data_IF_467458335512
#
_entry.id   IF_467458335512
#
_cell.length_a   1.000
_cell.length_b   1.000
_cell.length_c   1.000
_cell.angle_alpha   90.00
_cell.angle_beta   90.00
_cell.angle_gamma   90.00
#
_symmetry.space_group_name_H-M   'P 1'
#
loop_
_entity.id
_entity.type
_entity.pdbx_description
1 polymer ?
#
# COMPACT_ATOMS: atom_id res chain seq x y z
N UNK A 1 20.25 4.45 13.78
CA UNK A 1 19.32 3.67 13.41
C UNK A 1 19.96 2.31 12.18
N UNK A 2 19.41 1.26 12.29
CA UNK A 2 20.20 -0.02 11.51
C UNK A 2 19.30 0.74 10.11
N UNK A 3 19.79 1.23 9.13
CA UNK A 3 19.36 1.77 7.92
C UNK A 3 18.82 0.25 6.97
N UNK A 4 20.21 -0.80 7.01
CA UNK A 4 19.98 -1.92 6.38
C UNK A 4 19.12 -2.71 6.18
N UNK A 5 18.82 -2.93 7.90
CA UNK A 5 17.66 -3.80 8.07
C UNK A 5 15.88 -3.24 7.91
N UNK A 6 16.60 -2.07 7.99
CA UNK A 6 14.94 -1.21 7.42
C UNK A 6 14.78 -1.69 5.93
N UNK A 7 16.27 -1.74 4.98
CA UNK A 7 15.55 -1.76 3.63
C UNK A 7 15.58 -3.40 3.56
N UNK A 8 16.12 -4.53 4.31
CA UNK A 8 15.31 -5.34 3.77
C UNK A 8 13.69 -5.71 4.52
N UNK A 9 13.59 -4.82 5.46
CA UNK A 9 12.02 -4.83 5.75
C UNK A 9 11.19 -4.65 4.72
N UNK A 10 11.80 -3.64 3.88
CA UNK A 10 11.13 -2.83 3.32
C UNK A 10 11.07 -4.00 1.60
N UNK A 11 11.93 -4.36 1.61
CA UNK A 11 11.88 -5.41 0.26
C UNK A 11 11.36 -6.46 0.54
N UNK A 12 11.29 -6.99 1.89
CA UNK A 12 10.14 -8.61 2.19
C UNK A 12 9.04 -8.10 2.46
N UNK A 13 8.55 -6.25 2.60
CA UNK A 13 7.08 -6.21 2.25
C UNK A 13 6.85 -5.54 1.46
N UNK A 14 7.30 -4.65 0.18
CA UNK A 14 7.46 -5.12 -0.98
C UNK A 14 7.14 -6.37 -1.84
N UNK A 15 8.11 -7.44 -1.62
CA UNK A 15 7.61 -8.71 -2.37
C UNK A 15 6.35 -9.82 -1.72
N UNK A 16 5.43 -9.47 -0.34
CA UNK A 16 4.93 -9.76 0.45
C UNK A 16 3.54 -8.90 0.02
N UNK A 17 3.53 -7.49 -0.20
CA UNK A 17 2.43 -6.82 -0.36
C UNK A 17 2.01 -7.14 -2.16
N UNK A 18 3.16 -7.27 -3.23
CA UNK A 18 2.78 -7.59 -4.38
C UNK A 18 2.07 -9.25 -4.80
N UNK A 19 2.56 -10.00 -3.56
CA UNK A 19 1.83 -11.42 -3.82
C UNK A 19 0.79 -11.57 -3.02
N UNK A 20 0.37 -10.84 -1.87
CA UNK A 20 -0.93 -10.81 -0.92
C UNK A 20 -2.05 -10.57 -1.57
N UNK A 21 -2.43 -10.10 -2.40
CA UNK A 21 -3.46 -9.95 -3.24
C UNK A 21 -4.38 -11.13 -3.90
N UNK A 22 -2.95 -11.80 -4.63
CA UNK A 22 -3.06 -13.02 -5.35
C UNK A 22 -3.44 -14.62 -3.99
N UNK A 23 -3.35 -13.97 -2.90
CA UNK A 23 -3.73 -15.22 -1.63
C UNK A 23 -4.66 -15.77 -2.07
N UNK A 24 -5.63 -15.32 -2.48
CA UNK A 24 -6.60 -16.03 -2.57
C UNK A 24 -6.96 -16.70 -3.53
N UNK A 25 -6.55 -17.39 -4.45
CA UNK A 25 -6.22 -18.21 -5.31
C UNK A 25 -5.13 -19.31 -4.57
N UNK A 26 -4.58 -19.58 -3.47
CA UNK A 26 -4.23 -20.83 -2.76
C UNK A 26 -5.48 -21.24 -1.67
N UNK A 27 -6.85 -19.90 -1.42
CA UNK A 27 -7.18 -20.33 -0.45
C UNK A 27 -8.90 -20.87 -0.94
N UNK A 28 -9.03 -22.01 -0.65
CA UNK A 28 -10.06 -23.00 -1.12
C UNK A 28 -11.38 -22.02 -0.64
N UNK A 29 -11.71 -21.08 -0.03
CA UNK A 29 -13.12 -20.59 0.52
C UNK A 29 -12.63 -18.96 -0.39
N UNK A 30 -11.88 -18.53 -1.24
CA UNK A 30 -12.38 -17.23 -1.71
C UNK A 30 -12.03 -17.16 -3.33
N UNK A 31 -12.29 -16.42 -4.01
CA UNK A 31 -12.41 -16.26 -5.41
C UNK A 31 -11.67 -15.27 -5.52
N UNK A 32 -10.62 -15.97 -6.76
CA UNK A 32 -9.52 -14.58 -6.79
C UNK A 32 -10.65 -13.14 -7.00
N UNK A 33 -9.80 -11.88 -7.05
CA UNK A 33 -10.39 -10.80 -6.51
C UNK A 33 -10.99 -10.67 -5.08
N UNK A 34 -10.93 -11.39 -4.23
CA UNK A 34 -11.71 -11.19 -2.93
C UNK A 34 -11.35 -10.01 -2.48
N UNK A 35 -12.68 -9.60 -2.08
CA UNK A 35 -13.01 -8.07 -1.41
C UNK A 35 -11.71 -8.17 0.14
N UNK A 36 -11.35 -9.28 0.21
CA UNK A 36 -10.32 -8.99 1.84
C UNK A 36 -8.70 -8.84 1.42
N UNK A 37 -8.17 -9.32 0.33
CA UNK A 37 -7.09 -10.17 0.28
C UNK A 37 -6.90 -8.62 -1.17
N UNK A 38 -7.49 -8.33 -1.84
CA UNK A 38 -7.60 -6.84 -3.15
C UNK A 38 -8.13 -5.79 -1.96
N UNK A 39 -7.91 -5.36 -1.42
CA UNK A 39 -7.80 -4.75 -0.42
C UNK A 39 -7.21 -3.81 0.68
N UNK A 40 -6.95 -2.63 1.10
CA UNK A 40 -6.23 -2.33 2.24
C UNK A 40 -6.41 -3.20 3.90
N UNK A 41 -7.82 -4.21 4.20
CA UNK A 41 -7.65 -4.87 5.29
C UNK A 41 -6.43 -5.23 5.88
N UNK A 42 -5.63 -6.00 5.42
CA UNK A 42 -4.99 -6.99 5.60
C UNK A 42 -3.08 -5.26 5.83
N UNK A 43 -2.72 -4.73 5.51
CA UNK A 43 -1.82 -3.78 5.92
C UNK A 43 -2.78 -2.92 6.79
N UNK A 44 -3.84 -2.73 7.22
CA UNK A 44 -4.28 -1.84 7.59
C UNK A 44 -4.50 -2.69 9.45
N UNK A 45 -4.80 -3.77 9.30
CA UNK A 45 -4.80 -4.81 10.48
C UNK A 45 -3.47 -4.97 11.04
N UNK A 46 -2.34 -4.96 10.15
CA UNK A 46 -0.89 -5.35 10.67
C UNK A 46 -0.56 -3.90 11.03
N UNK A 47 -0.95 -2.56 10.63
CA UNK A 47 -0.98 -0.98 11.02
C UNK A 47 -1.56 -1.41 12.62
N UNK A 48 -2.29 -1.63 13.08
CA UNK A 48 -3.41 -1.31 14.38
C UNK A 48 -2.62 -2.49 15.09
N UNK A 49 -2.54 -3.55 15.07
CA UNK A 49 -1.78 -4.84 15.56
C UNK A 49 -0.19 -5.22 15.49
N UNK A 50 0.68 -4.84 14.46
CA UNK A 50 1.91 -4.94 14.61
C UNK A 50 2.59 -3.60 15.50
N UNK A 51 3.31 -4.27 16.46
CA UNK A 51 4.34 -2.93 17.12
C UNK A 51 5.14 -2.85 16.05
N UNK A 52 5.31 -1.30 16.09
CA UNK A 52 6.31 -0.83 15.30
C UNK A 52 7.49 0.07 16.02
N UNK A 53 7.76 -0.20 17.01
CA UNK A 53 8.98 0.16 17.84
C UNK A 53 10.68 -0.15 17.05
N UNK A 54 10.48 -1.01 16.09
CA UNK A 54 11.48 -1.28 15.24
C UNK A 54 11.44 -0.54 14.11
N UNK A 55 12.24 0.33 13.25
CA UNK A 55 12.02 0.79 11.86
C UNK A 55 12.08 -0.22 11.40
N UNK A 56 12.65 -1.26 11.12
CA UNK A 56 12.40 -2.51 9.77
C UNK A 56 10.87 -3.30 9.88
N UNK A 57 10.36 -3.29 10.93
CA UNK A 57 8.90 -3.71 11.16
C UNK A 57 8.26 -2.66 10.25
N UNK A 58 8.50 -1.33 10.41
CA UNK A 58 7.78 -0.25 10.07
C UNK A 58 7.59 -0.04 8.40
N UNK A 59 9.05 -0.32 7.96
CA UNK A 59 9.59 -0.04 7.19
C UNK A 59 8.78 -1.34 5.87
N UNK A 60 8.96 -2.50 6.45
CA UNK A 60 8.22 -3.47 5.92
C UNK A 60 6.94 -3.37 5.83
N UNK A 61 5.72 -2.72 6.88
CA UNK A 61 4.48 -3.01 6.81
C UNK A 61 4.61 -1.67 5.51
N UNK A 62 5.40 -0.57 5.00
CA UNK A 62 5.34 0.48 3.98
C UNK A 62 5.52 -0.31 2.82
N UNK A 63 6.59 -1.53 2.78
CA UNK A 63 6.61 -2.31 1.72
C UNK A 63 5.63 -2.86 1.48
N UNK A 64 4.70 -3.35 2.04
CA UNK A 64 3.22 -4.01 1.78
C UNK A 64 2.52 -3.28 1.49
N UNK A 65 2.40 -2.19 2.05
CA UNK A 65 1.13 -0.90 1.30
C UNK A 65 1.79 -0.94 -0.05
N UNK A 66 3.30 0.06 -0.46
CA UNK A 66 3.50 -0.20 -1.98
C UNK A 66 3.92 -0.89 -2.43
N UNK A 67 3.88 -2.29 -1.94
CA UNK A 67 3.81 -3.11 -2.95
C UNK A 67 2.17 -3.83 -3.84
N UNK A 68 1.51 -3.99 -2.74
CA UNK A 68 0.05 -3.95 -2.50
C UNK A 68 -0.54 -2.66 -3.43
N UNK A 69 -0.60 -1.66 -3.81
CA UNK A 69 -0.46 -0.39 -4.40
C UNK A 69 -0.05 -0.65 -6.08
N UNK A 70 0.88 -0.93 -5.80
CA UNK A 70 1.42 -1.67 -7.57
C UNK A 70 0.63 -2.82 -7.97
N UNK A 71 0.23 -3.96 -7.43
CA UNK A 71 -0.13 -4.95 -8.00
C UNK A 71 -1.75 -4.42 -7.93
N UNK A 72 -2.19 -3.95 -7.25
CA UNK A 72 -3.82 -3.20 -7.78
C UNK A 72 -3.66 -2.64 -8.80
N UNK A 73 -3.04 -1.72 -8.95
CA UNK A 73 -2.73 -0.70 -10.65
C UNK A 73 -2.51 -1.30 -11.44
N UNK A 74 -1.79 -2.92 -11.41
CA UNK A 74 -2.20 -3.59 -13.07
C UNK A 74 -3.73 -3.97 -12.70
N UNK A 75 -4.01 -4.55 -12.01
CA UNK A 75 -5.35 -5.05 -11.43
C UNK A 75 -6.38 -4.98 -12.03
N UNK A 76 -6.66 -2.84 -11.72
CA UNK A 76 -7.38 -2.13 -12.25
C UNK A 76 -8.22 -2.28 -13.96
N UNK A 77 -6.89 -2.81 -14.49
CA UNK A 77 -7.47 -2.75 -16.17
C UNK A 77 -7.18 -4.25 -16.96
N UNK A 78 -8.44 -4.89 -16.27
CA UNK A 78 -8.87 -6.15 -16.98
C UNK A 78 -9.14 -5.79 -18.35
N UNK A 79 -8.92 -6.99 -19.58
CA UNK A 79 -9.29 -7.14 -20.63
C UNK A 79 -10.64 -6.72 -20.40
N UNK A 80 -11.44 -7.59 -19.78
CA UNK A 80 -13.15 -7.02 -19.55
C UNK A 80 -13.35 -7.27 -17.78
N UNK A 81 -14.15 -6.29 -17.61
CA UNK A 81 -14.76 -6.33 -16.56
C UNK A 81 -16.06 -7.41 -16.37
N UNK A 82 -15.66 -9.17 -16.24
CA UNK A 82 -16.54 -9.70 -16.02
C UNK A 82 -16.34 -10.71 -15.49
N UNK A 83 -16.49 -11.49 -14.76
CA UNK A 83 -16.27 -13.22 -14.14
C UNK A 83 -15.46 -12.91 -13.05
N UNK A 84 -14.14 -13.16 -13.18
CA UNK A 84 -13.12 -13.09 -12.39
C UNK A 84 -12.50 -11.48 -11.29
N UNK A 85 -12.64 -11.06 -12.89
CA UNK A 85 -11.98 -9.48 -13.17
C UNK A 85 -13.14 -8.17 -12.08
N UNK A 86 -14.10 -9.14 -11.36
CA UNK A 86 -15.13 -8.13 -10.82
C UNK A 86 -14.75 -8.83 -8.77
N UNK A 87 -14.52 -7.65 -8.34
CA UNK A 87 -14.32 -8.15 -6.86
C UNK A 87 -15.59 -8.96 -6.58
N UNK A 88 -14.73 -9.69 -5.86
CA UNK A 88 -15.55 -11.08 -5.04
C UNK A 88 -15.61 -10.84 -3.69
N UNK A 89 -16.99 -10.80 -2.98
CA UNK A 89 -17.80 -10.81 -1.60
C UNK A 89 -18.09 -12.60 -1.57
N UNK A 90 -16.76 -13.10 -0.46
CA UNK A 90 -17.28 -14.49 -0.23
C UNK A 90 -18.22 -14.47 0.81
N UNK A 91 -19.16 -15.83 0.14
CA UNK A 91 -20.37 -15.97 0.06
C UNK A 91 -21.48 -15.27 -0.61
N UNK A 92 -21.34 -14.14 -1.17
CA UNK A 92 -22.30 -13.16 -1.56
C UNK A 92 -22.58 -12.88 -3.33
N UNK A 93 -21.35 -13.52 -3.93
CA UNK A 93 -21.05 -13.30 -5.27
C UNK A 93 -19.92 -12.30 -5.35
N UNK A 94 -20.10 -11.62 -6.74
CA UNK A 94 -19.14 -10.56 -7.08
C UNK A 94 -19.97 -9.01 -7.15
N UNK A 95 -19.13 -7.90 -6.99
CA UNK A 95 -19.65 -6.62 -7.14
C UNK A 95 -19.93 -6.43 -8.64
N UNK A 96 -20.62 -5.23 -8.88
CA UNK A 96 -20.84 -4.62 -10.47
C UNK A 96 -18.99 -4.11 -11.00
N UNK A 97 -19.17 -3.76 -12.42
CA UNK A 97 -18.66 -3.30 -12.40
C UNK A 97 -17.51 -1.79 -11.92
N UNK A 98 -18.54 -1.12 -11.54
CA UNK A 98 -18.28 0.59 -10.99
C UNK A 98 -17.97 0.24 -9.67
N UNK A 99 -18.58 -0.42 -8.66
CA UNK A 99 -18.31 -0.89 -7.34
C UNK A 99 -16.83 -1.55 -7.15
N UNK A 100 -16.49 -2.85 -8.41
CA UNK A 100 -15.31 -3.36 -8.41
C UNK A 100 -14.27 -2.35 -8.44
N UNK A 101 -14.31 -1.37 -9.68
CA UNK A 101 -13.39 -0.16 -9.89
C UNK A 101 -12.91 0.62 -8.81
N UNK A 102 -14.52 1.18 -8.39
CA UNK A 102 -14.35 2.20 -7.36
C UNK A 102 -13.39 1.46 -5.87
N UNK A 103 -13.73 0.11 -5.68
CA UNK A 103 -13.27 -0.52 -4.47
C UNK A 103 -11.65 -0.65 -4.95
N UNK A 104 -10.95 -1.18 -5.96
CA UNK A 104 -9.63 -1.37 -6.47
C UNK A 104 -9.30 0.07 -6.41
N UNK A 105 -9.55 0.92 -6.59
CA UNK A 105 -8.74 2.34 -7.33
C UNK A 105 -8.68 2.76 -5.54
N UNK A 106 -9.97 3.31 -4.80
CA UNK A 106 -9.70 3.65 -3.03
C UNK A 106 -9.09 3.18 -2.68
N UNK A 107 -8.75 1.45 -2.72
CA UNK A 107 -7.65 0.40 -1.94
C UNK A 107 -6.18 0.81 -2.39
N UNK A 108 -5.76 1.55 -3.73
CA UNK A 108 -4.59 1.96 -4.33
C UNK A 108 -4.33 3.51 -2.98
N UNK A 109 -5.28 4.06 -3.08
CA UNK A 109 -4.96 5.27 -2.37
C UNK A 109 -4.75 5.02 -1.16
N UNK A 110 -5.55 4.40 -0.30
CA UNK A 110 -5.12 3.80 0.83
C UNK A 110 -4.11 3.52 1.50
N UNK A 111 -3.44 2.44 0.22
CA UNK A 111 -2.41 2.15 0.69
C UNK A 111 -1.25 3.50 0.32
N UNK A 112 -1.17 4.12 -0.48
CA UNK A 112 -0.67 5.11 -0.31
C UNK A 112 -0.85 6.07 1.24
N UNK A 113 -1.56 6.42 1.43
CA UNK A 113 -1.93 7.08 2.63
C UNK A 113 -1.50 6.53 4.00
N UNK A 114 -1.92 5.20 3.86
CA UNK A 114 -0.87 3.78 4.90
C UNK A 114 0.28 4.48 5.51
N UNK A 115 0.98 4.15 3.86
CA UNK A 115 2.77 4.47 3.91
C UNK A 115 3.02 5.85 4.17
N UNK A 116 2.24 6.94 4.32
CA UNK A 116 2.52 8.62 3.90
C UNK A 116 2.57 8.57 5.81
N UNK A 117 1.63 7.57 6.10
CA UNK A 117 1.74 8.03 8.11
C UNK A 117 2.82 7.27 8.33
N UNK A 118 3.45 6.01 7.98
CA UNK A 118 4.39 5.90 8.75
C UNK A 118 6.02 6.18 8.16
N UNK A 119 6.09 7.11 7.68
CA UNK A 119 7.04 7.50 6.90
C UNK A 119 8.00 8.75 8.37
N UNK A 120 9.00 8.47 9.09
CA UNK A 120 9.28 9.34 9.80
C UNK A 120 10.80 9.88 9.68
N UNK A 121 11.17 9.77 8.60
CA UNK A 121 12.81 10.56 7.67
C UNK A 121 12.88 10.51 6.50
N UNK A 122 13.40 11.10 5.82
CA UNK A 122 13.39 11.84 4.31
C UNK A 122 13.70 10.51 3.03
N UNK A 123 14.92 9.93 3.78
CA UNK A 123 15.50 9.03 3.19
C UNK A 123 14.38 7.91 3.27
N UNK A 124 13.87 7.20 3.81
CA UNK A 124 12.59 6.38 4.13
C UNK A 124 11.92 6.58 2.73
N UNK A 125 11.45 7.30 2.43
CA UNK A 125 10.33 8.42 1.52
C UNK A 125 11.11 7.48 0.03
N UNK A 126 12.77 8.29 0.21
CA UNK A 126 13.51 8.21 -1.23
C UNK A 126 13.21 6.16 -1.08
N UNK A 127 13.97 5.53 -0.34
CA UNK A 127 14.00 3.91 -0.41
C UNK A 127 12.98 3.67 -1.10
N UNK A 128 11.21 3.66 -0.44
CA UNK A 128 10.24 3.40 -0.71
C UNK A 128 9.87 3.78 -2.18
N UNK A 129 10.07 5.10 -2.54
CA UNK A 129 10.49 5.38 -4.25
C UNK A 129 11.44 4.39 -4.91
N UNK A 130 12.32 4.52 -4.90
CA UNK A 130 12.83 3.81 -5.32
C UNK A 130 12.47 2.00 -5.72
N UNK A 131 12.24 1.53 -4.24
CA UNK A 131 11.61 0.15 -4.20
C UNK A 131 10.33 -0.13 -4.84
N UNK A 132 9.57 1.07 -4.52
CA UNK A 132 8.20 0.95 -5.92
C UNK A 132 8.42 0.96 -7.39
N UNK A 133 9.23 1.44 -8.10
CA UNK A 133 9.86 1.57 -8.96
C UNK A 133 10.59 0.51 -9.35
N UNK A 134 11.19 -0.47 -8.81
CA UNK A 134 11.83 -1.71 -9.12
C UNK A 134 10.85 -3.13 -8.71
N UNK A 135 10.10 -2.82 -7.75
CA UNK A 135 8.54 -3.58 -7.91
C UNK A 135 7.79 -3.55 -9.12
N UNK A 136 7.47 -2.37 -9.48
CA UNK A 136 6.35 -1.98 -10.85
C UNK A 136 7.52 -2.64 -12.03
N UNK A 137 8.50 -2.37 -12.35
CA UNK A 137 9.52 -2.85 -13.42
C UNK A 137 9.23 -4.30 -13.13
N UNK A 138 9.45 -5.04 -12.06
CA UNK A 138 9.24 -6.30 -11.83
C UNK A 138 8.15 -6.80 -12.19
N UNK A 139 7.18 -5.87 -11.73
CA UNK A 139 5.80 -7.10 -11.59
C UNK A 139 5.37 -6.36 -13.45
N UNK A 140 5.82 -5.45 -13.92
CA UNK A 140 5.25 -5.43 -15.57
C UNK A 140 5.45 -6.16 -16.35
N UNK A 141 6.46 -7.09 -16.29
CA UNK A 141 6.38 -7.91 -17.76
C UNK A 141 5.31 -9.00 -17.80
N UNK A 142 4.84 -8.84 -18.90
CA UNK A 142 3.66 -10.04 -19.47
C UNK A 142 2.29 -9.34 -19.52
N UNK A 143 2.39 -7.66 -18.87
CA UNK A 143 1.08 -7.14 -19.21
C UNK A 143 0.98 -6.09 -20.07
N UNK A 144 -0.07 -6.06 -20.37
CA UNK A 144 -0.51 -4.94 -21.52
C UNK A 144 -0.74 -3.44 -21.07
N UNK A 145 -0.57 -3.11 -19.72
CA UNK A 145 -1.69 -1.88 -19.26
C UNK A 145 -0.17 -1.47 -18.40
N UNK A 146 1.25 -1.18 -18.96
CA UNK A 146 2.14 -0.64 -18.67
C UNK A 146 1.74 0.80 -18.07
N UNK A 147 1.46 1.78 -19.52
CA UNK A 147 1.03 3.23 -18.69
C UNK A 147 -0.22 3.95 -18.32
N UNK A 148 -0.83 2.80 -18.73
CA UNK A 148 -2.62 2.51 -17.91
C UNK A 148 -1.99 2.71 -15.88
N UNK A 149 -1.33 1.58 -16.08
CA UNK A 149 -1.17 0.89 -14.48
C UNK A 149 -0.27 2.47 -14.09
N UNK A 150 1.00 2.61 -14.38
CA UNK A 150 1.92 3.76 -14.26
C UNK A 150 1.30 4.84 -13.80
N UNK A 151 0.24 5.40 -14.93
CA UNK A 151 -0.57 6.75 -14.65
C UNK A 151 -1.64 6.83 -13.71
N UNK A 152 -2.02 6.08 -13.34
CA UNK A 152 -2.99 5.42 -11.89
C UNK A 152 -2.13 5.50 -11.05
N UNK A 153 -1.40 4.57 -10.60
CA UNK A 153 -0.31 4.92 -9.35
C UNK A 153 0.01 6.46 -8.96
N UNK A 154 0.35 7.21 -10.06
CA UNK A 154 1.12 8.21 -9.74
C UNK A 154 -0.67 9.00 -9.41
N UNK A 155 -1.10 8.96 -10.27
CA UNK A 155 -2.77 9.85 -9.56
C UNK A 155 -3.09 9.54 -8.36
N UNK A 156 -3.26 7.92 -8.06
CA UNK A 156 -3.37 7.51 -6.43
C UNK A 156 -2.65 7.79 -5.11
N UNK A 157 -1.00 8.03 -5.64
CA UNK A 157 0.00 8.99 -4.69
C UNK A 157 -0.78 10.44 -4.50
N UNK A 158 -1.11 10.91 -5.71
CA UNK A 158 -1.06 12.30 -5.96
C UNK A 158 -2.52 12.79 -5.00
N UNK A 159 -3.69 11.74 -5.10
CA UNK A 159 -4.68 12.05 -4.36
C UNK A 159 -4.35 11.48 -2.98
N UNK A 160 -3.84 10.68 -2.37
CA UNK A 160 -2.76 10.41 -1.57
C UNK A 160 -2.01 11.71 0.03
N UNK A 161 -1.64 12.41 -1.21
CA UNK A 161 -0.99 13.36 -0.30
C UNK A 161 -1.63 14.40 -0.30
N UNK A 162 -2.77 14.92 -1.05
CA UNK A 162 -3.89 15.83 -0.19
C UNK A 162 -4.63 15.82 0.28
N UNK A 163 -4.85 14.11 1.04
CA UNK A 163 -5.50 13.48 2.23
C UNK A 163 -5.26 14.70 3.57
N UNK A 164 -6.00 14.82 3.99
CA UNK A 164 -5.88 15.58 5.49
C UNK A 164 -5.10 15.01 6.35
N UNK A 165 -4.41 15.01 6.76
CA UNK A 165 -3.09 13.85 7.57
C UNK A 165 -4.34 14.26 9.08
N UNK A 166 -4.39 12.42 9.76
CA UNK A 166 -5.67 12.34 10.69
C UNK A 166 -5.05 14.15 12.11
N UNK A 167 -5.59 14.22 13.11
CA UNK A 167 -5.68 15.29 13.91
C UNK A 167 -4.92 14.55 14.73
N UNK A 168 -5.03 13.37 14.94
CA UNK A 168 -3.60 12.73 15.77
C UNK A 168 -2.01 12.77 15.44
N UNK A 169 -1.62 13.10 13.72
CA UNK A 169 -0.58 12.72 13.29
C UNK A 169 -0.31 14.24 13.30
N UNK A 170 -0.87 15.16 13.06
CA UNK A 170 -1.00 17.00 12.94
C UNK A 170 -0.46 17.14 14.45
N UNK A 171 -1.17 16.77 15.56
CA UNK A 171 -0.30 16.67 17.01
C UNK A 171 0.88 16.13 17.05
N UNK A 172 0.99 15.26 16.98
CA UNK A 172 2.41 14.49 17.38
C UNK A 172 3.17 15.24 16.59
N UNK A 173 3.53 15.83 15.35
CA UNK A 173 3.85 16.48 14.41
C UNK A 173 4.76 17.83 15.49
N UNK A 174 3.50 18.49 16.06
CA UNK A 174 2.80 19.62 16.66
C UNK A 174 4.17 19.54 18.02
N UNK A 175 3.76 18.24 18.96
CA UNK A 175 4.53 17.55 19.98
C UNK A 175 6.23 17.84 19.63
N UNK A 176 6.53 16.90 18.66
CA UNK A 176 7.62 16.66 18.32
C UNK A 176 8.51 17.95 17.95
N UNK A 177 8.00 19.47 17.43
CA UNK A 177 8.12 20.32 17.11
C UNK A 177 8.80 20.63 18.74
N UNK A 178 7.44 20.55 19.38
CA UNK A 178 7.83 21.86 20.46
C UNK A 178 9.19 21.19 21.66
N UNK A 179 8.90 19.88 21.61
CA UNK A 179 10.29 19.05 22.16
C UNK A 179 11.46 19.38 21.62
N UNK A 180 11.68 19.42 20.10
CA UNK A 180 13.00 20.17 19.79
C UNK A 180 13.24 21.61 20.01
N UNK A 181 11.94 22.45 20.05
CA UNK A 181 12.56 24.11 20.96
C UNK A 181 12.66 24.21 22.50
N UNK A 182 12.71 22.93 22.87
CA UNK A 182 12.67 22.65 24.31
C UNK A 182 13.99 22.38 24.68
N UNK A 183 14.54 21.38 24.38
CA UNK A 183 15.98 20.41 23.68
C UNK A 183 16.64 21.62 23.53
N UNK A 184 16.45 22.90 22.96
CA UNK A 184 17.49 24.10 22.83
C UNK A 184 17.12 24.72 23.86
N UNK A 185 17.68 24.51 25.03
CA UNK A 185 18.55 25.21 26.09
C UNK A 185 19.14 25.05 27.08
N UNK A 186 20.46 25.05 26.67
CA UNK A 186 21.73 24.87 27.28
C UNK A 186 22.53 23.64 26.97
#
# INVERSE_FOLDING_TARGET
MNNTLSLVGLALGLWLGLSLADFDQVLFFLRHRSIVTHSIIIPLLAYLFVPRSHSWVRMGLVGVCVGMAVHLSFDFFPNAWQGFALINLPLYGSLDQTLSTVWIGSNIVACFYLSLLLFKEGWEVIAAAIGMSIAFLLYAPGESVFWSALFLLAAALLVALILPESSASAVQRARSRLKFEKGVTV
#
